data_IF_273868394458
#
_entry.id   IF_273868394458
#
_cell.length_a   1.000
_cell.length_b   1.000
_cell.length_c   1.000
_cell.angle_alpha   90.00
_cell.angle_beta   90.00
_cell.angle_gamma   90.00
#
_symmetry.space_group_name_H-M   'P 1'
#
loop_
_entity.id
_entity.type
_entity.pdbx_description
1 polymer ?
#
# COMPACT_ATOMS: atom_id res chain seq x y z
N UNK A 1 -17.37 -18.03 62.42
CA UNK A 1 -17.94 -17.33 61.78
C UNK A 1 -16.35 -16.57 61.34
N UNK A 2 -15.73 -17.48 59.87
CA UNK A 2 -14.12 -16.53 59.61
C UNK A 2 -14.79 -16.47 58.09
N UNK A 3 -15.10 -15.25 57.48
CA UNK A 3 -15.02 -15.35 56.06
C UNK A 3 -13.24 -15.03 55.55
N UNK A 4 -13.09 -15.69 54.88
CA UNK A 4 -11.56 -16.09 54.05
C UNK A 4 -11.88 -14.95 52.82
N UNK A 5 -11.42 -13.65 52.66
CA UNK A 5 -11.43 -12.91 51.41
C UNK A 5 -10.31 -13.63 50.26
N UNK A 6 -10.70 -13.97 48.96
CA UNK A 6 -9.96 -14.05 47.84
C UNK A 6 -9.72 -12.88 47.23
N UNK A 7 -8.81 -12.37 47.08
CA UNK A 7 -8.03 -11.35 45.99
C UNK A 7 -8.03 -11.58 44.75
N UNK A 8 -9.52 -11.66 44.14
CA UNK A 8 -8.90 -12.01 42.45
C UNK A 8 -8.10 -10.71 42.20
N UNK A 9 -6.51 -11.14 41.47
CA UNK A 9 -5.79 -10.62 40.48
C UNK A 9 -6.29 -11.12 39.24
N UNK A 10 -7.47 -9.74 38.85
CA UNK A 10 -7.15 -9.91 37.15
C UNK A 10 -5.99 -9.41 36.20
N UNK A 11 -4.81 -10.21 35.45
CA UNK A 11 -4.05 -10.06 34.88
C UNK A 11 -4.62 -9.57 33.61
N UNK A 12 -4.44 -8.23 33.00
CA UNK A 12 -4.50 -7.46 32.19
C UNK A 12 -3.68 -7.81 31.16
N UNK A 13 -3.76 -9.11 30.18
CA UNK A 13 -2.57 -9.36 29.13
C UNK A 13 -2.81 -7.94 28.12
N UNK A 14 -1.85 -6.82 28.16
CA UNK A 14 -2.12 -5.92 26.74
C UNK A 14 -1.68 -6.24 25.47
N UNK A 15 -2.42 -7.12 25.05
CA UNK A 15 -2.52 -7.78 23.88
C UNK A 15 -2.14 -6.07 22.88
N UNK A 16 -0.76 -5.91 22.37
CA UNK A 16 -0.29 -4.49 21.86
C UNK A 16 -0.71 -5.26 20.19
N UNK A 17 -2.10 -5.22 19.81
CA UNK A 17 -2.28 -5.45 18.48
C UNK A 17 -1.68 -4.61 17.30
N UNK A 18 -0.99 -5.18 16.76
CA UNK A 18 -0.47 -4.13 15.43
C UNK A 18 -1.77 -3.91 14.65
N UNK A 19 -2.31 -3.09 13.98
CA UNK A 19 -3.33 -3.14 13.45
C UNK A 19 -3.76 -3.76 12.37
N UNK A 20 -4.11 -5.00 12.62
CA UNK A 20 -4.49 -5.73 11.63
C UNK A 20 -5.69 -5.69 10.94
N UNK A 21 -5.90 -5.33 9.78
CA UNK A 21 -7.39 -5.39 9.09
C UNK A 21 -8.38 -6.15 10.39
N UNK A 22 -9.34 -5.39 10.51
CA UNK A 22 -10.94 -5.91 10.56
C UNK A 22 -11.06 -7.08 9.83
N UNK A 23 -10.86 -8.21 10.03
CA UNK A 23 -10.76 -9.36 9.13
C UNK A 23 -12.43 -9.26 7.96
N UNK A 24 -11.97 -8.56 7.17
CA UNK A 24 -13.13 -8.64 6.36
C UNK A 24 -13.33 -8.89 4.91
N UNK A 25 -14.68 -9.47 5.44
CA UNK A 25 -15.12 -11.06 4.83
C UNK A 25 -14.84 -10.44 3.34
N UNK A 26 -13.64 -11.09 2.61
CA UNK A 26 -13.64 -10.27 0.94
C UNK A 26 -14.83 -10.82 0.31
N UNK A 27 -15.30 -12.20 0.73
CA UNK A 27 -16.09 -13.14 -0.05
C UNK A 27 -17.69 -11.99 -0.18
N UNK A 28 -17.73 -10.99 0.35
CA UNK A 28 -18.92 -10.08 0.31
C UNK A 28 -18.50 -8.93 -1.14
N UNK A 29 -17.43 -9.01 -1.09
CA UNK A 29 -16.95 -8.01 -2.39
C UNK A 29 -17.32 -8.51 -4.03
N UNK A 30 -18.25 -7.44 -4.82
CA UNK A 30 -19.04 -8.20 -5.74
C UNK A 30 -17.91 -8.19 -6.93
N UNK A 31 -16.86 -7.58 -6.73
CA UNK A 31 -15.60 -8.07 -8.20
C UNK A 31 -14.30 -8.17 -7.49
N UNK A 32 -13.21 -8.86 -8.72
CA UNK A 32 -11.83 -9.09 -8.11
C UNK A 32 -11.57 -9.20 -9.51
N UNK A 33 -10.47 -8.69 -9.43
CA UNK A 33 -8.92 -9.21 -10.49
C UNK A 33 -7.79 -10.12 -10.36
N UNK A 34 -7.67 -10.66 -10.60
CA UNK A 34 -6.15 -11.63 -10.24
C UNK A 34 -4.80 -10.96 -10.66
N UNK A 35 -3.74 -10.65 -10.17
CA UNK A 35 -2.74 -10.06 -10.64
C UNK A 35 -1.43 -10.97 -10.33
N UNK A 36 -0.59 -11.32 -11.52
CA UNK A 36 0.71 -12.65 -11.58
C UNK A 36 1.51 -11.66 -11.72
N UNK A 37 2.82 -12.22 -10.74
CA UNK A 37 3.86 -11.59 -10.85
C UNK A 37 5.25 -12.38 -12.02
N UNK A 38 4.73 -12.70 -13.00
CA UNK A 38 5.47 -13.42 -14.33
C UNK A 38 6.41 -12.92 -14.80
N UNK A 39 6.78 -11.40 -14.53
CA UNK A 39 8.14 -10.72 -14.74
C UNK A 39 9.19 -10.93 -14.18
N UNK A 40 9.19 -11.29 -12.69
CA UNK A 40 9.95 -11.88 -11.73
C UNK A 40 10.61 -13.35 -11.87
N UNK A 41 11.57 -13.11 -12.86
CA UNK A 41 12.33 -14.44 -13.49
C UNK A 41 13.72 -15.07 -12.25
N UNK A 42 13.51 -14.47 -11.11
CA UNK A 42 14.87 -14.87 -10.44
C UNK A 42 14.14 -16.43 -9.71
N UNK A 43 15.49 -17.27 -8.81
CA UNK A 43 15.09 -18.15 -7.85
C UNK A 43 14.97 -17.93 -6.65
N UNK A 44 15.31 -16.86 -6.39
CA UNK A 44 15.10 -16.02 -4.80
C UNK A 44 13.89 -15.79 -4.72
N UNK A 45 12.96 -16.31 -3.12
CA UNK A 45 12.21 -15.61 -3.25
C UNK A 45 12.75 -14.28 -2.18
N UNK A 46 11.27 -13.04 -2.89
CA UNK A 46 11.55 -11.94 -1.74
C UNK A 46 10.39 -11.66 -0.99
N UNK A 47 10.94 -11.29 0.21
CA UNK A 47 10.25 -11.37 1.55
C UNK A 47 9.67 -9.79 2.21
N UNK A 48 8.34 -9.89 2.30
CA UNK A 48 7.97 -8.22 2.39
C UNK A 48 8.15 -6.68 1.85
N UNK A 49 7.96 -7.52 0.02
CA UNK A 49 8.43 -7.09 -0.85
C UNK A 49 7.20 -5.87 -1.28
N UNK A 50 7.55 -4.59 -1.51
CA UNK A 50 6.49 -3.71 -2.13
C UNK A 50 6.71 -3.82 -3.18
N UNK A 51 5.42 -4.32 -4.44
CA UNK A 51 5.49 -4.16 -5.45
C UNK A 51 4.61 -3.06 -5.91
N UNK A 52 5.12 -2.29 -6.98
CA UNK A 52 4.00 -1.36 -7.35
C UNK A 52 2.99 -2.56 -8.63
N UNK A 53 1.81 -2.18 -8.17
CA UNK A 53 0.58 -2.84 -9.10
C UNK A 53 0.46 -1.28 -10.03
N UNK A 54 -0.04 -1.40 -11.03
CA UNK A 54 -0.49 -0.61 -12.57
C UNK A 54 -1.70 -1.16 -12.70
N UNK A 55 -2.49 0.01 -11.98
CA UNK A 55 -3.86 -0.43 -12.72
C UNK A 55 -4.53 0.34 -14.01
N UNK A 56 -5.02 -0.09 -14.80
CA UNK A 56 -6.02 0.34 -16.25
C UNK A 56 -7.04 -0.54 -16.72
N UNK A 57 -7.71 0.18 -17.25
CA UNK A 57 -9.45 -0.39 -17.68
C UNK A 57 -8.60 -1.49 -18.51
N UNK A 58 -8.93 -2.46 -18.51
CA UNK A 58 -8.96 -3.97 -19.26
C UNK A 58 -9.92 -4.81 -19.25
N UNK A 59 -10.17 -5.65 -20.55
CA UNK A 59 -11.36 -7.05 -20.60
C UNK A 59 -10.37 -7.99 -20.30
N UNK A 60 -8.95 -8.01 -20.15
CA UNK A 60 -8.25 -9.01 -19.74
C UNK A 60 -9.12 -9.81 -18.84
N UNK A 61 -8.87 -11.11 -18.55
CA UNK A 61 -9.24 -12.22 -17.52
C UNK A 61 -10.84 -12.09 -17.21
N UNK A 62 -10.67 -11.42 -15.70
CA UNK A 62 -11.97 -10.55 -15.13
C UNK A 62 -12.32 -9.82 -15.18
N UNK A 63 -11.54 -8.59 -15.70
CA UNK A 63 -10.97 -7.17 -16.52
C UNK A 63 -11.74 -6.63 -15.03
N UNK A 64 -10.84 -5.34 -15.15
CA UNK A 64 -10.63 -4.21 -14.47
C UNK A 64 -11.50 -2.45 -15.03
N UNK A 65 -12.39 -2.11 -14.06
CA UNK A 65 -12.94 -0.75 -14.54
C UNK A 65 -13.35 0.19 -13.65
N UNK A 66 -12.79 1.41 -13.51
CA UNK A 66 -13.04 2.14 -12.44
C UNK A 66 -14.73 2.37 -12.21
N UNK A 67 -15.48 2.19 -13.16
CA UNK A 67 -17.06 2.37 -12.56
C UNK A 67 -17.24 0.91 -11.75
N UNK A 68 -16.52 0.26 -11.46
CA UNK A 68 -16.94 -0.76 -10.65
C UNK A 68 -16.66 -0.41 -9.17
N UNK A 69 -16.10 0.56 -8.90
CA UNK A 69 -15.98 1.08 -7.73
C UNK A 69 -17.49 1.79 -7.29
N UNK A 70 -18.00 1.14 -5.72
CA UNK A 70 -18.94 1.95 -5.19
C UNK A 70 -18.71 2.58 -4.32
N UNK A 71 -17.37 2.68 -3.34
CA UNK A 71 -17.31 3.83 -2.69
C UNK A 71 -15.85 4.63 -3.21
N UNK A 72 -16.43 5.86 -4.34
CA UNK A 72 -15.81 6.49 -4.62
C UNK A 72 -14.57 7.40 -3.35
N UNK A 73 -13.64 7.72 -4.31
CA UNK A 73 -12.61 7.13 -5.11
C UNK A 73 -12.59 5.77 -5.69
N UNK A 74 -11.66 5.08 -4.12
CA UNK A 74 -11.06 3.61 -4.24
C UNK A 74 -11.54 3.24 -2.94
N UNK A 75 -12.27 3.94 -2.40
CA UNK A 75 -12.53 3.65 -1.04
C UNK A 75 -12.87 1.92 -0.48
N UNK A 76 -13.37 1.33 -1.94
CA UNK A 76 -13.39 0.24 -1.76
C UNK A 76 -12.45 -0.75 -2.82
N UNK A 77 -11.54 -0.51 -2.64
CA UNK A 77 -10.28 -0.75 -2.63
C UNK A 77 -9.40 -2.13 -1.63
N UNK A 78 -9.26 -3.61 -2.06
CA UNK A 78 -8.94 -4.34 -1.39
C UNK A 78 -7.63 -4.98 -2.10
N UNK A 79 -6.66 -5.28 -1.06
CA UNK A 79 -5.65 -6.47 -1.96
C UNK A 79 -5.56 -7.50 -0.98
N UNK A 80 -5.69 -8.55 -1.01
CA UNK A 80 -5.36 -10.13 -0.71
C UNK A 80 -4.35 -10.88 -1.59
N UNK A 81 -3.46 -12.06 -0.57
CA UNK A 81 -3.10 -13.73 -0.93
C UNK A 81 -3.53 -14.05 -2.06
N UNK A 82 -3.13 -15.25 -2.59
CA UNK A 82 -4.06 -15.94 -3.42
C UNK A 82 -5.27 -16.97 -2.92
N UNK A 83 -5.00 -17.25 -1.65
CA UNK A 83 -6.33 -17.54 -0.61
C UNK A 83 -7.96 -16.74 -0.71
N UNK A 84 -7.59 -15.12 -1.30
CA UNK A 84 -8.56 -14.40 -0.90
C UNK A 84 -9.14 -13.93 0.35
N UNK A 85 -8.50 -14.28 0.90
CA UNK A 85 -8.63 -14.37 3.12
C UNK A 85 -7.04 -13.10 3.37
N UNK A 86 -6.55 -13.60 3.13
CA UNK A 86 -5.24 -12.86 3.90
C UNK A 86 -5.25 -11.48 3.41
N UNK A 87 -5.69 -10.69 3.62
CA UNK A 87 -5.11 -9.14 3.53
C UNK A 87 -3.69 -8.40 3.42
N UNK A 88 -3.58 -7.73 2.34
CA UNK A 88 -2.34 -7.21 2.24
C UNK A 88 -2.25 -5.81 2.51
N UNK A 89 -1.26 -4.79 2.86
CA UNK A 89 -0.92 -3.64 2.98
C UNK A 89 -1.05 -2.88 1.72
N UNK A 90 -1.38 -1.80 1.23
CA UNK A 90 -1.21 -1.12 0.96
C UNK A 90 -1.23 0.77 0.34
N UNK A 91 -0.88 1.34 -0.55
CA UNK A 91 -0.59 2.59 -0.95
C UNK A 91 -1.04 3.49 -2.00
N UNK A 92 -1.76 3.66 -1.78
CA UNK A 92 -2.61 4.62 -3.35
C UNK A 92 -1.55 5.81 -3.94
N UNK A 93 -0.25 5.24 -4.30
CA UNK A 93 0.17 6.57 -5.08
C UNK A 93 -0.27 7.66 -5.92
N UNK A 94 -1.19 7.71 -6.57
CA UNK A 94 -1.90 7.87 -7.85
C UNK A 94 -3.19 7.37 -8.14
N UNK A 95 -4.55 7.80 -8.35
CA UNK A 95 -5.30 7.55 -8.84
C UNK A 95 -5.73 8.18 -10.58
N UNK A 96 -5.90 7.35 -11.28
CA UNK A 96 -6.14 8.38 -12.57
C UNK A 96 -7.32 7.48 -13.25
N UNK A 97 -8.35 8.04 -13.00
CA UNK A 97 -9.38 7.28 -13.74
C UNK A 97 -9.51 7.06 -15.15
N UNK A 98 -9.01 8.35 -15.71
CA UNK A 98 -8.53 8.44 -17.26
C UNK A 98 -7.34 7.70 -18.03
N UNK A 99 -6.56 6.82 -17.30
CA UNK A 99 -5.73 6.30 -17.79
C UNK A 99 -4.99 5.68 -16.58
N UNK A 100 -3.54 5.11 -15.88
CA UNK A 100 -3.33 4.43 -15.05
C UNK A 100 -3.34 4.84 -13.58
N UNK A 101 -3.80 4.24 -12.83
CA UNK A 101 -3.36 4.26 -11.16
C UNK A 101 -1.88 3.74 -10.89
N UNK A 102 -1.32 3.81 -10.20
CA UNK A 102 -0.39 3.37 -9.05
C UNK A 102 -0.38 3.27 -7.71
N UNK A 103 -0.79 1.98 -7.83
CA UNK A 103 -0.56 1.43 -6.15
C UNK A 103 0.18 0.42 -5.58
N UNK A 104 1.00 0.89 -4.49
CA UNK A 104 2.04 -0.37 -3.83
C UNK A 104 1.42 -1.10 -3.06
N UNK A 105 1.59 -2.11 -3.28
CA UNK A 105 1.20 -3.37 -2.16
C UNK A 105 2.70 -3.98 -1.57
N UNK A 106 2.27 -4.06 -0.42
CA UNK A 106 3.43 -5.55 0.40
C UNK A 106 2.95 -6.87 0.28
N UNK A 107 4.13 -7.46 -0.39
CA UNK A 107 3.95 -8.60 -0.79
C UNK A 107 4.09 -9.86 -0.01
N UNK A 108 3.82 -10.31 1.06
CA UNK A 108 5.06 -11.27 1.80
C UNK A 108 5.58 -12.41 1.80
N UNK A 109 5.32 -13.16 0.17
CA UNK A 109 6.61 -13.81 -0.49
C UNK A 109 6.21 -13.69 -2.08
N UNK A 110 7.28 -13.02 -2.61
CA UNK A 110 6.99 -13.03 -3.77
C UNK A 110 7.93 -13.90 -4.62
N UNK A 111 7.67 -14.42 -5.22
CA UNK A 111 8.46 -15.45 -6.65
C UNK A 111 7.18 -15.63 -7.92
N UNK A 112 7.72 -15.90 -8.90
CA UNK A 112 7.66 -16.10 -10.22
C UNK A 112 6.01 -16.24 -10.27
N UNK A 113 5.15 -16.91 -9.66
CA UNK A 113 4.06 -17.92 -9.31
C UNK A 113 3.08 -16.91 -8.54
N UNK A 114 3.99 -15.72 -7.91
CA UNK A 114 2.75 -15.45 -6.67
C UNK A 114 1.58 -14.77 -7.65
N UNK A 115 0.60 -15.03 -6.76
CA UNK A 115 -1.03 -14.23 -7.45
C UNK A 115 -1.54 -13.78 -5.88
N UNK A 116 -1.85 -12.16 -6.22
CA UNK A 116 -2.53 -11.41 -5.76
C UNK A 116 -4.08 -11.27 -6.03
N UNK A 117 -4.98 -10.67 -5.75
CA UNK A 117 -6.17 -10.46 -5.89
C UNK A 117 -6.36 -8.91 -5.52
N UNK A 118 -6.93 -8.00 -6.45
CA UNK A 118 -7.50 -6.77 -6.44
C UNK A 118 -9.11 -7.03 -6.50
N UNK A 119 -10.10 -6.41 -4.88
CA UNK A 119 -10.70 -6.45 -4.79
C UNK A 119 -11.63 -5.24 -4.92
N UNK A 120 -12.72 -4.58 -5.48
CA UNK A 120 -13.41 -3.72 -5.38
C UNK A 120 -15.02 -4.29 -5.60
N UNK A 121 -15.98 -2.95 -5.43
CA UNK A 121 -17.40 -3.20 -5.54
C UNK A 121 -18.67 -3.89 -4.37
N UNK A 122 -17.95 -2.58 -3.24
CA UNK A 122 -18.43 -2.48 -2.26
C UNK A 122 -18.72 -0.85 -1.18
N UNK A 123 -20.29 -0.65 -1.26
CA UNK A 123 -20.47 0.31 -0.84
C UNK A 123 -20.50 0.39 0.33
N UNK A 124 -20.22 1.93 0.89
CA UNK A 124 -20.38 2.28 2.24
C UNK A 124 -19.34 2.26 3.08
N UNK A 125 -17.95 1.42 2.18
CA UNK A 125 -16.86 1.33 3.17
C UNK A 125 -15.56 2.26 2.84
N UNK A 126 -14.97 2.48 3.64
CA UNK A 126 -13.73 3.75 3.96
C UNK A 126 -12.27 2.65 3.79
N UNK A 127 -11.45 3.28 2.74
CA UNK A 127 -10.18 2.90 2.54
C UNK A 127 -9.64 2.65 3.97
N UNK A 128 -8.68 1.16 4.18
CA UNK A 128 -8.20 1.37 5.49
C UNK A 128 -6.80 2.22 5.70
N UNK A 129 -6.41 2.58 6.70
CA UNK A 129 -5.27 3.42 6.88
C UNK A 129 -4.08 2.48 7.03
N UNK A 130 -3.33 2.24 6.11
CA UNK A 130 -2.03 0.95 5.77
C UNK A 130 -1.42 1.52 4.91
N UNK A 131 -1.39 2.89 4.50
CA UNK A 131 -0.26 3.01 3.43
C UNK A 131 1.02 2.97 3.82
N UNK A 132 1.29 3.32 4.97
CA UNK A 132 2.54 3.76 5.78
C UNK A 132 3.23 1.97 5.92
N UNK A 133 2.44 1.34 6.00
CA UNK A 133 2.85 -0.30 6.35
C UNK A 133 3.01 -1.19 5.48
N UNK A 134 3.23 -0.57 4.09
CA UNK A 134 3.97 -1.00 2.81
C UNK A 134 4.83 -0.70 3.14
N UNK A 135 5.51 -0.31 3.57
CA UNK A 135 7.30 0.20 3.92
C UNK A 135 7.62 -0.29 5.03
N UNK A 136 7.17 -1.00 5.82
CA UNK A 136 7.48 -1.03 7.35
C UNK A 136 9.33 -1.83 7.35
N UNK A 137 9.70 -1.59 8.52
CA UNK A 137 11.00 -2.34 8.95
C UNK A 137 11.88 -2.25 8.08
N UNK A 138 12.07 -2.34 7.06
CA UNK A 138 13.48 -2.24 6.21
C UNK A 138 13.40 -0.65 5.17
N UNK A 139 12.40 0.22 5.36
CA UNK A 139 12.70 1.40 4.64
C UNK A 139 13.05 2.29 5.81
N UNK A 140 13.78 3.57 5.25
CA UNK A 140 14.42 4.86 6.33
C UNK A 140 13.59 5.78 5.95
N UNK A 141 13.18 6.08 4.54
CA UNK A 141 12.26 6.85 3.59
C UNK A 141 11.48 6.33 2.73
N UNK A 142 10.72 6.78 2.17
CA UNK A 142 10.25 6.60 0.77
C UNK A 142 9.69 7.75 -0.03
N UNK A 143 10.35 8.68 -0.83
CA UNK A 143 9.80 9.77 -1.68
C UNK A 143 9.17 9.35 -3.13
N UNK A 144 8.31 9.32 -3.01
CA UNK A 144 7.39 9.19 -4.40
C UNK A 144 7.89 10.72 -5.50
N UNK A 145 7.75 11.85 -4.73
CA UNK A 145 8.11 12.90 -5.69
C UNK A 145 7.24 12.66 -6.35
N UNK A 146 5.71 12.95 -5.88
CA UNK A 146 4.31 12.80 -6.65
C UNK A 146 3.60 14.33 -6.63
N UNK A 147 4.85 15.35 -6.87
CA UNK A 147 4.15 16.90 -6.47
C UNK A 147 4.37 17.68 -5.08
N UNK A 148 5.02 16.38 -4.21
CA UNK A 148 5.50 16.68 -3.47
C UNK A 148 6.95 16.06 -2.70
N UNK A 149 7.36 16.16 -1.54
CA UNK A 149 8.41 15.58 -1.00
C UNK A 149 8.52 14.76 0.02
N UNK A 150 7.18 14.43 0.41
CA UNK A 150 6.26 13.75 2.00
C UNK A 150 7.06 12.04 1.49
N UNK A 151 7.29 12.02 3.19
CA UNK A 151 7.63 10.68 3.11
C UNK A 151 6.40 9.65 3.34
N UNK A 152 6.29 8.34 2.51
CA UNK A 152 5.37 7.30 2.81
C UNK A 152 5.59 6.46 4.22
N UNK A 153 6.65 6.57 4.76
CA UNK A 153 6.94 5.37 5.80
C UNK A 153 6.59 6.21 7.18
N UNK A 154 6.28 5.44 7.65
CA UNK A 154 5.64 5.79 9.59
C UNK A 154 6.94 6.48 10.02
N UNK A 155 8.08 6.38 9.78
CA UNK A 155 9.01 7.56 10.09
C UNK A 155 9.15 8.93 9.73
N UNK A 156 8.06 9.63 8.93
CA UNK A 156 7.99 11.20 8.32
C UNK A 156 9.07 11.85 8.02
N UNK A 157 9.69 11.11 7.43
CA UNK A 157 11.26 11.97 6.91
C UNK A 157 11.03 12.65 6.04
N UNK A 158 10.43 13.64 5.97
CA UNK A 158 10.26 14.60 4.47
C UNK A 158 10.96 15.38 4.15
N UNK A 159 11.44 15.03 3.15
CA UNK A 159 12.04 15.77 2.34
C UNK A 159 12.07 17.53 1.83
N UNK A 160 13.04 17.79 1.61
CA UNK A 160 13.08 19.63 0.85
C UNK A 160 12.60 19.28 -0.11
N UNK A 161 12.33 19.86 -1.12
CA UNK A 161 12.64 20.30 -2.37
C UNK A 161 12.72 21.57 -2.72
N UNK A 162 14.51 21.58 -3.62
CA UNK A 162 15.29 23.01 -3.70
C UNK A 162 15.20 23.47 -5.30
N UNK A 163 14.43 24.18 -5.92
CA UNK A 163 14.43 24.49 -7.26
C UNK A 163 14.10 23.21 -8.15
N UNK A 164 14.00 22.16 -7.66
CA UNK A 164 13.75 20.94 -8.45
C UNK A 164 11.64 21.12 -8.81
N UNK A 165 11.35 20.40 -10.10
CA UNK A 165 9.81 21.01 -10.36
C UNK A 165 9.40 19.78 -10.82
N UNK A 166 8.19 19.29 -10.63
CA UNK A 166 7.32 18.54 -10.45
C UNK A 166 6.96 18.01 -12.00
N UNK A 167 7.13 17.07 -12.93
CA UNK A 167 6.94 16.74 -14.20
C UNK A 167 6.29 15.57 -14.25
N UNK A 168 5.79 14.94 -15.14
CA UNK A 168 5.32 13.68 -15.67
C UNK A 168 6.35 13.12 -15.62
N UNK A 169 6.72 11.60 -15.20
CA UNK A 169 7.43 10.43 -15.06
C UNK A 169 6.97 8.99 -15.84
N UNK A 170 7.98 8.41 -15.53
CA UNK A 170 7.61 7.03 -16.13
C UNK A 170 6.38 6.16 -15.56
N UNK A 171 6.45 6.40 -14.64
CA UNK A 171 5.86 5.93 -13.44
C UNK A 171 5.40 7.00 -12.47
N UNK A 172 3.84 7.58 -12.44
CA UNK A 172 3.76 8.71 -12.33
C UNK A 172 3.54 9.60 -12.37
N UNK A 173 4.37 10.87 -11.34
CA UNK A 173 4.75 12.04 -11.68
C UNK A 173 6.49 11.85 -10.92
N UNK A 174 7.22 12.72 -10.95
CA UNK A 174 8.58 12.56 -10.92
C UNK A 174 9.25 14.79 -10.68
N UNK A 175 10.20 14.70 -10.33
CA UNK A 175 10.86 15.90 -10.13
C UNK A 175 11.84 15.72 -11.12
N UNK A 176 12.01 17.23 -12.08
CA UNK A 176 13.06 17.07 -13.49
C UNK A 176 14.36 18.27 -12.37
N UNK A 177 15.17 17.58 -12.40
CA UNK A 177 17.03 18.38 -11.89
C UNK A 177 17.72 19.08 -13.12
N UNK A 178 17.19 20.31 -13.28
CA UNK A 178 17.79 21.11 -13.98
C UNK A 178 19.06 21.29 -13.42
N UNK A 179 20.53 21.58 -13.93
CA UNK A 179 21.71 21.64 -13.99
C UNK A 179 21.97 23.65 -13.41
N UNK A 180 21.38 23.49 -14.35
CA UNK A 180 21.26 25.30 -14.60
C UNK A 180 20.77 26.13 -12.70
N UNK A 181 19.86 25.44 -12.41
CA UNK A 181 19.31 26.11 -11.23
C UNK A 181 19.49 25.40 -10.14
N UNK A 182 20.62 24.96 -9.93
CA UNK A 182 21.43 23.66 -8.75
C UNK A 182 20.03 22.90 -8.01
N UNK A 183 19.10 22.60 -8.73
CA UNK A 183 18.21 21.54 -8.33
C UNK A 183 18.26 20.51 -7.73
N UNK A 184 17.70 20.46 -6.55
CA UNK A 184 18.13 19.29 -5.80
C UNK A 184 17.22 19.08 -4.88
N UNK A 185 16.98 17.53 -4.03
CA UNK A 185 16.62 17.57 -2.77
C UNK A 185 17.32 17.01 -2.05
N UNK A 186 16.64 18.13 -0.75
CA UNK A 186 17.81 18.44 0.70
C UNK A 186 16.81 17.05 1.78
N UNK A 187 17.76 16.10 2.18
CA UNK A 187 17.35 15.56 2.83
C UNK A 187 17.46 15.40 4.58
N UNK A 188 16.11 14.97 5.32
CA UNK A 188 16.49 15.32 6.51
C UNK A 188 18.20 14.64 7.05
N UNK A 189 18.49 15.12 8.53
CA UNK A 189 19.51 14.42 8.89
C UNK A 189 19.62 12.86 9.52
N UNK A 190 18.39 12.53 9.85
CA UNK A 190 18.13 11.40 10.45
C UNK A 190 18.01 10.57 9.01
N UNK A 191 18.32 10.65 7.78
CA UNK A 191 17.64 9.72 6.79
C UNK A 191 19.26 9.19 6.14
N UNK A 192 20.59 9.85 6.76
CA UNK A 192 22.15 9.67 5.97
C UNK A 192 22.81 8.74 7.16
#
# INVERSE_FOLDING_TARGET
>A
MRLKAYTLLILIVLVVIGSAFSDEDLSLWLKHMTKTFSGYDKSETLTDFPALIVLEETDAGVGFYYTDFLSLPYDDLRFATEDKETQLDFEVESWNINGKSYVWVRIPELTQDTKIHAFRGKAGVVVPDVSSLVWEDSYKCVWHLNGNTDDSTVNENHATSCYATPVSGLMGNAYDFVPANSAYIDTPSNVK
#
